data_IF_019728237551
#
_entry.id   IF_019728237551
#
_cell.length_a   1.000
_cell.length_b   1.000
_cell.length_c   1.000
_cell.angle_alpha   90.00
_cell.angle_beta   90.00
_cell.angle_gamma   90.00
#
_symmetry.space_group_name_H-M   'P 1'
#
loop_
_entity.id
_entity.type
_entity.pdbx_description
1 polymer ?
#
# COMPACT_ATOMS: atom_id res chain seq x y z
N UNK A 1 -46.54 -25.70 129.55
CA UNK A 1 -45.74 -25.50 130.45
C UNK A 1 -44.94 -26.04 130.23
N UNK A 2 -44.17 -26.61 129.62
CA UNK A 2 -42.89 -27.26 129.71
C UNK A 2 -41.86 -25.79 128.25
N UNK A 3 -42.12 -25.65 127.51
CA UNK A 3 -42.10 -24.34 126.88
C UNK A 3 -41.42 -23.03 127.84
N UNK A 4 -42.17 -23.14 128.97
CA UNK A 4 -42.08 -21.98 129.50
C UNK A 4 -40.87 -22.15 130.88
N UNK A 5 -40.29 -23.29 131.06
CA UNK A 5 -39.91 -23.54 132.04
C UNK A 5 -38.03 -23.96 131.22
N UNK A 6 -37.79 -24.09 129.99
CA UNK A 6 -37.24 -24.14 128.93
C UNK A 6 -36.24 -22.86 128.85
N UNK A 7 -37.56 -21.40 128.27
CA UNK A 7 -37.38 -20.55 128.50
C UNK A 7 -36.88 -19.45 129.52
N UNK A 8 -37.07 -20.25 130.92
CA UNK A 8 -36.45 -19.63 132.27
C UNK A 8 -35.00 -20.39 132.10
N UNK A 9 -34.67 -21.70 131.42
CA UNK A 9 -33.43 -22.06 132.14
C UNK A 9 -32.64 -21.51 130.82
N UNK A 10 -32.94 -21.19 129.80
CA UNK A 10 -32.24 -20.45 128.21
C UNK A 10 -31.89 -18.61 128.96
N UNK A 11 -32.83 -18.38 129.70
CA UNK A 11 -32.74 -16.46 130.65
C UNK A 11 -31.78 -16.56 131.35
N UNK A 12 -31.77 -18.13 132.49
CA UNK A 12 -30.51 -18.00 133.04
C UNK A 12 -29.17 -18.66 132.52
N UNK A 13 -29.26 -18.81 131.74
CA UNK A 13 -27.72 -19.21 130.92
C UNK A 13 -27.58 -18.56 130.26
N UNK A 14 -27.94 -17.34 129.83
CA UNK A 14 -28.18 -16.15 129.16
C UNK A 14 -27.49 -14.39 130.30
N UNK A 15 -28.54 -14.88 131.37
CA UNK A 15 -27.69 -13.99 132.50
C UNK A 15 -26.61 -14.55 132.96
N UNK A 16 -26.16 -15.20 132.97
CA UNK A 16 -24.78 -15.76 133.43
C UNK A 16 -23.60 -16.11 132.34
N UNK A 17 -23.88 -16.14 131.09
CA UNK A 17 -23.02 -15.44 129.50
C UNK A 17 -22.95 -14.01 130.11
N UNK A 18 -24.18 -13.42 129.93
CA UNK A 18 -23.77 -11.68 130.27
C UNK A 18 -23.30 -11.38 131.38
N UNK A 19 -22.94 -12.44 132.48
CA UNK A 19 -22.25 -11.91 133.75
C UNK A 19 -21.04 -12.16 133.40
N UNK A 20 -20.34 -13.27 132.65
CA UNK A 20 -19.06 -13.47 132.76
C UNK A 20 -18.78 -12.57 131.35
N UNK A 21 -19.46 -12.30 130.63
CA UNK A 21 -19.06 -10.71 129.19
C UNK A 21 -18.94 -9.65 129.94
N UNK A 22 -19.88 -9.10 130.74
CA UNK A 22 -19.60 -8.41 131.70
C UNK A 22 -17.76 -8.15 132.99
N UNK A 23 -18.27 -9.41 133.47
CA UNK A 23 -16.88 -9.62 133.88
C UNK A 23 -15.28 -9.76 133.36
N UNK A 24 -15.39 -10.61 131.91
CA UNK A 24 -14.10 -9.94 131.31
C UNK A 24 -14.37 -8.30 130.28
N UNK A 25 -15.31 -8.15 129.78
CA UNK A 25 -15.42 -6.22 129.64
C UNK A 25 -14.46 -5.77 130.84
N UNK A 26 -14.78 -6.01 132.50
CA UNK A 26 -14.70 -5.59 133.19
C UNK A 26 -13.19 -5.82 133.63
N UNK A 27 -12.27 -6.61 133.21
CA UNK A 27 -11.03 -7.88 133.31
C UNK A 27 -10.32 -6.58 131.97
N UNK A 28 -10.86 -6.08 130.66
CA UNK A 28 -10.21 -4.85 129.73
C UNK A 28 -10.04 -3.84 129.86
N UNK A 29 -11.12 -3.34 131.09
CA UNK A 29 -10.60 -1.77 131.44
C UNK A 29 -9.86 -1.89 132.61
N UNK A 30 -8.76 -2.39 133.17
CA UNK A 30 -7.51 -2.21 133.79
C UNK A 30 -7.02 -1.00 132.88
N UNK A 31 -7.04 -0.10 132.95
CA UNK A 31 -6.24 1.22 132.67
C UNK A 31 -4.77 0.47 133.06
N UNK A 32 -3.97 -0.13 131.77
CA UNK A 32 -2.32 -0.19 132.47
C UNK A 32 -1.85 1.05 132.38
N UNK A 33 -1.87 1.23 133.87
CA UNK A 33 -1.20 2.57 134.43
C UNK A 33 0.36 2.15 134.01
N UNK A 34 1.37 2.42 133.23
CA UNK A 34 2.67 2.45 132.38
C UNK A 34 3.11 3.34 133.41
N UNK A 35 4.41 2.37 134.59
CA UNK A 35 5.14 3.34 134.83
C UNK A 35 5.93 4.02 133.73
N UNK A 36 6.67 5.28 134.38
CA UNK A 36 6.98 6.32 133.51
C UNK A 36 8.18 5.55 132.43
N UNK A 37 8.85 4.57 132.95
CA UNK A 37 10.11 4.04 132.11
C UNK A 37 9.20 2.46 131.19
N UNK A 38 7.97 2.31 131.16
CA UNK A 38 7.84 1.31 130.34
C UNK A 38 6.59 2.11 129.27
N UNK A 39 6.25 3.45 129.79
CA UNK A 39 5.31 4.12 129.10
C UNK A 39 6.33 5.04 128.23
N UNK A 40 7.50 5.06 128.45
CA UNK A 40 8.77 5.70 127.36
C UNK A 40 9.06 4.87 126.51
N UNK A 41 9.25 3.60 126.64
CA UNK A 41 10.18 2.33 125.99
C UNK A 41 9.17 1.78 125.29
N UNK A 42 7.65 2.24 125.20
CA UNK A 42 5.97 1.54 124.37
C UNK A 42 6.23 2.72 123.08
N UNK A 43 6.44 4.41 123.59
CA UNK A 43 6.27 5.14 123.08
C UNK A 43 7.18 5.52 122.04
N UNK A 44 8.46 4.95 122.24
CA UNK A 44 10.12 4.86 121.75
C UNK A 44 9.52 3.55 120.54
N UNK A 45 9.44 2.75 120.80
CA UNK A 45 8.52 1.40 120.08
C UNK A 45 7.58 2.00 118.90
N UNK A 46 6.63 2.79 119.61
CA UNK A 46 5.53 2.86 118.57
C UNK A 46 6.03 3.91 117.73
N UNK A 47 7.14 4.64 118.41
CA UNK A 47 7.58 6.00 117.15
C UNK A 47 8.26 5.29 116.37
N UNK A 48 9.15 4.01 116.57
CA UNK A 48 9.78 3.20 115.33
C UNK A 48 9.36 2.56 114.82
N UNK A 49 8.20 1.82 115.37
CA UNK A 49 7.21 1.09 114.29
C UNK A 49 6.26 1.85 113.18
N UNK A 50 5.95 3.64 114.05
CA UNK A 50 5.24 4.65 112.90
C UNK A 50 6.46 5.16 111.99
N UNK A 51 7.48 5.03 112.22
CA UNK A 51 8.55 5.16 111.15
C UNK A 51 8.98 4.51 110.17
N UNK A 52 9.32 2.89 110.66
CA UNK A 52 9.31 1.85 109.92
C UNK A 52 8.19 1.80 108.86
N UNK A 53 6.55 1.47 109.61
CA UNK A 53 5.35 1.61 108.56
C UNK A 53 5.79 2.93 107.94
N UNK A 54 6.13 3.93 108.09
CA UNK A 54 5.85 5.27 107.06
C UNK A 54 6.69 4.64 106.23
N UNK A 55 7.58 4.19 106.21
CA UNK A 55 9.02 4.14 105.69
C UNK A 55 8.33 3.21 104.53
N UNK A 56 7.73 2.15 104.81
CA UNK A 56 7.73 0.76 103.93
C UNK A 56 6.03 1.33 103.39
N UNK A 57 5.28 2.24 104.15
CA UNK A 57 4.09 2.60 102.94
C UNK A 57 4.42 3.60 102.39
N UNK A 58 5.51 4.66 101.85
CA UNK A 58 6.11 5.45 101.21
C UNK A 58 6.73 4.78 99.81
N UNK A 59 7.59 3.93 100.31
CA UNK A 59 8.00 2.55 99.61
C UNK A 59 7.27 1.50 98.54
N UNK A 60 6.42 1.29 99.60
CA UNK A 60 5.04 0.60 98.94
C UNK A 60 4.42 1.60 97.60
N UNK A 61 3.61 2.80 97.97
CA UNK A 61 3.33 3.80 97.38
C UNK A 61 4.08 4.40 95.73
N UNK A 62 5.40 4.58 96.24
CA UNK A 62 6.74 4.98 95.25
C UNK A 62 6.29 3.21 93.89
N UNK A 63 6.28 2.35 94.65
CA UNK A 63 6.40 1.00 93.73
C UNK A 63 5.41 0.47 92.62
N UNK A 64 3.83 1.05 93.65
CA UNK A 64 2.36 0.60 93.34
C UNK A 64 2.66 1.65 91.65
N UNK A 65 2.97 3.18 92.28
CA UNK A 65 2.88 4.36 91.10
C UNK A 65 4.24 3.53 89.80
N UNK A 66 4.85 3.00 90.30
CA UNK A 66 6.21 2.87 89.34
C UNK A 66 5.12 1.61 88.46
N UNK A 67 5.04 0.74 89.07
CA UNK A 67 4.24 -0.49 88.09
C UNK A 67 3.05 -0.10 87.42
N UNK A 68 2.09 0.88 87.86
CA UNK A 68 1.12 1.43 86.98
C UNK A 68 1.63 2.18 86.33
N UNK A 69 2.56 3.12 86.21
CA UNK A 69 3.27 3.64 84.94
C UNK A 69 3.95 2.92 83.95
N UNK A 70 4.83 2.13 84.30
CA UNK A 70 4.99 0.69 83.63
C UNK A 70 3.83 -0.39 83.04
N UNK A 71 2.64 -0.37 83.51
CA UNK A 71 1.89 -1.27 83.04
C UNK A 71 1.16 -0.29 82.05
N UNK A 72 0.85 1.12 82.47
CA UNK A 72 0.25 2.08 81.36
C UNK A 72 1.40 2.00 80.42
N UNK A 73 2.72 1.96 80.01
CA UNK A 73 3.52 2.03 78.90
C UNK A 73 3.07 0.65 78.28
N UNK A 74 3.34 -0.23 79.27
CA UNK A 74 3.11 -1.57 78.14
C UNK A 74 1.65 -2.10 77.41
N UNK A 75 0.30 -1.66 77.66
CA UNK A 75 -0.28 -0.96 77.06
C UNK A 75 -0.36 -0.15 75.86
N UNK A 76 0.35 0.70 76.17
CA UNK A 76 0.63 1.93 74.90
C UNK A 76 1.09 1.08 74.05
N UNK A 77 2.56 0.36 74.59
CA UNK A 77 3.16 -0.03 73.68
C UNK A 77 2.45 -1.15 72.69
N UNK A 78 1.58 -1.99 73.19
CA UNK A 78 1.22 -3.32 73.13
C UNK A 78 0.13 -3.14 72.19
N UNK A 79 -0.87 -1.67 72.05
CA UNK A 79 -1.41 -0.97 71.32
C UNK A 79 -0.98 -0.21 70.16
N UNK A 80 0.19 0.04 69.80
CA UNK A 80 1.26 0.50 68.95
C UNK A 80 1.00 -0.67 68.00
N UNK A 81 2.26 -1.73 68.88
CA UNK A 81 2.34 -3.45 68.05
C UNK A 81 1.23 -3.23 67.43
N UNK A 82 -0.25 -3.34 67.53
CA UNK A 82 -1.17 -4.25 66.92
C UNK A 82 -1.45 -3.05 65.73
N UNK A 83 -1.46 -1.73 66.02
CA UNK A 83 -1.76 -0.79 64.94
C UNK A 83 -0.60 -0.94 63.54
N UNK A 84 0.57 -1.10 64.37
CA UNK A 84 1.56 -1.14 63.15
C UNK A 84 1.26 -2.84 62.36
N UNK A 85 0.79 -3.90 63.35
CA UNK A 85 1.27 -5.15 62.17
C UNK A 85 -0.54 -5.11 61.87
N UNK A 86 -1.40 -3.96 61.72
CA UNK A 86 -2.19 -4.32 61.26
C UNK A 86 -2.09 -3.42 59.56
N UNK A 87 -1.55 -2.33 59.78
CA UNK A 87 -0.62 -1.65 58.87
C UNK A 87 -0.07 -2.62 57.67
N UNK A 88 1.27 -3.06 58.49
CA UNK A 88 2.10 -4.36 58.00
C UNK A 88 1.02 -5.25 56.97
N UNK A 89 -0.07 -5.71 57.49
CA UNK A 89 -0.53 -6.73 56.76
C UNK A 89 -1.50 -5.84 55.57
N UNK A 90 -1.99 -4.26 55.90
CA UNK A 90 -2.91 -4.17 54.26
C UNK A 90 -1.91 -3.34 53.88
N UNK A 91 -0.54 -3.33 54.02
CA UNK A 91 0.82 -2.65 52.93
C UNK A 91 0.72 -3.87 52.05
N UNK A 92 0.96 -4.88 53.01
CA UNK A 92 1.45 -6.66 51.69
C UNK A 92 0.38 -6.96 51.04
N UNK A 93 -0.84 -6.92 51.27
CA UNK A 93 -2.01 -7.60 50.44
C UNK A 93 -1.75 -6.30 49.22
N UNK A 94 -1.56 -4.63 49.30
CA UNK A 94 -1.74 -3.93 48.32
C UNK A 94 -0.55 -4.15 47.39
N UNK A 95 0.71 -4.59 48.24
CA UNK A 95 2.02 -5.49 47.43
C UNK A 95 1.16 -6.41 46.60
N UNK A 96 0.70 -7.40 47.27
CA UNK A 96 0.68 -8.44 46.52
C UNK A 96 -0.26 -8.50 45.41
N UNK A 97 -1.45 -7.05 45.13
CA UNK A 97 -2.42 -7.00 44.35
C UNK A 97 -1.62 -6.11 43.01
N UNK A 98 -0.44 -5.53 43.44
CA UNK A 98 0.24 -4.69 42.55
C UNK A 98 1.26 -5.03 41.71
N UNK A 99 1.61 -6.70 42.36
CA UNK A 99 2.66 -7.67 41.86
C UNK A 99 1.76 -7.99 40.75
N UNK A 100 0.74 -8.74 41.01
CA UNK A 100 -0.39 -9.40 40.30
C UNK A 100 -0.90 -8.52 38.63
N UNK A 101 -1.08 -7.22 39.32
CA UNK A 101 -1.48 -6.02 38.23
C UNK A 101 -0.16 -5.98 37.48
N UNK A 102 1.36 -5.61 37.89
CA UNK A 102 2.45 -5.72 37.21
C UNK A 102 2.40 -6.63 35.82
N UNK A 103 2.34 -8.14 36.22
CA UNK A 103 2.74 -9.08 35.75
C UNK A 103 1.04 -9.20 34.79
N UNK A 104 -0.26 -8.73 34.72
CA UNK A 104 -1.14 -8.71 33.70
C UNK A 104 -0.47 -7.63 32.77
N UNK A 105 -0.10 -6.62 33.41
CA UNK A 105 0.65 -5.06 32.53
C UNK A 105 1.53 -5.69 31.45
N UNK A 106 2.69 -6.98 31.67
CA UNK A 106 3.64 -7.07 31.15
C UNK A 106 3.65 -8.51 30.29
N UNK A 107 2.49 -9.15 30.30
CA UNK A 107 1.48 -10.05 29.60
C UNK A 107 0.87 -9.16 28.60
N UNK A 108 0.28 -8.10 28.30
CA UNK A 108 -0.83 -7.32 27.82
C UNK A 108 0.84 -6.43 26.90
N UNK A 109 1.51 -6.22 26.91
CA UNK A 109 2.07 -5.73 26.98
C UNK A 109 3.26 -6.16 25.41
N UNK A 110 3.43 -7.41 25.94
CA UNK A 110 4.30 -8.35 25.45
C UNK A 110 3.83 -8.51 23.90
N UNK A 111 2.47 -8.71 24.40
CA UNK A 111 1.35 -9.15 22.92
C UNK A 111 1.10 -8.28 22.37
N UNK A 112 1.14 -7.01 22.47
CA UNK A 112 0.64 -6.22 21.90
C UNK A 112 1.85 -5.60 20.78
N UNK A 113 3.05 -6.09 21.75
CA UNK A 113 4.39 -5.56 21.05
C UNK A 113 4.32 -6.38 20.03
N UNK A 114 4.52 -7.97 20.10
CA UNK A 114 4.17 -9.01 18.84
C UNK A 114 3.21 -8.78 18.05
N UNK A 115 1.78 -8.58 18.02
CA UNK A 115 1.02 -8.25 17.17
C UNK A 115 1.19 -6.90 16.26
N UNK A 116 2.27 -5.30 17.40
CA UNK A 116 2.40 -4.26 16.90
C UNK A 116 3.52 -4.80 14.96
N UNK A 117 4.56 -5.96 15.49
CA UNK A 117 5.59 -6.40 15.13
C UNK A 117 5.66 -6.83 13.80
N UNK A 118 4.16 -7.93 13.68
CA UNK A 118 3.50 -8.25 12.66
C UNK A 118 2.75 -7.48 11.98
N UNK A 119 2.13 -6.74 12.22
CA UNK A 119 1.80 -5.17 11.35
C UNK A 119 2.39 -4.17 11.10
N UNK A 120 3.34 -3.97 11.49
CA UNK A 120 4.24 -3.55 10.82
C UNK A 120 5.55 -3.68 9.99
N UNK A 121 5.04 -5.22 9.87
CA UNK A 121 5.66 -5.96 8.60
C UNK A 121 4.89 -6.52 7.18
N UNK A 122 3.54 -6.56 8.05
CA UNK A 122 2.60 -6.34 7.31
C UNK A 122 2.67 -4.59 5.78
N UNK A 123 2.68 -4.05 7.01
CA UNK A 123 2.19 -2.44 6.43
C UNK A 123 3.37 -2.13 5.13
N UNK A 124 5.06 -2.97 5.42
CA UNK A 124 6.10 -2.64 4.72
C UNK A 124 5.94 -3.57 3.32
N UNK A 125 5.19 -4.58 3.50
CA UNK A 125 5.07 -5.69 2.32
C UNK A 125 3.74 -4.49 1.70
N UNK A 126 2.85 -3.99 2.05
CA UNK A 126 1.81 -4.16 1.05
C UNK A 126 2.01 -2.18 0.63
N UNK A 127 2.84 -1.21 1.36
CA UNK A 127 3.67 -0.33 1.07
C UNK A 127 4.08 -0.50 0.03
N UNK A 128 5.48 -1.04 0.20
CA UNK A 128 6.15 -1.50 -1.65
C UNK A 128 5.70 -1.90 -2.41
N UNK A 129 4.36 -3.17 -2.21
CA UNK A 129 3.51 -3.08 -3.81
C UNK A 129 3.08 -2.32 -4.33
N UNK A 130 2.30 -0.95 -3.19
CA UNK A 130 1.58 -0.14 -3.53
C UNK A 130 2.72 1.17 -4.12
N UNK A 131 3.57 0.94 -3.74
CA UNK A 131 4.45 2.18 -4.21
C UNK A 131 4.69 1.46 -5.69
N UNK A 132 5.38 0.00 -5.78
CA UNK A 132 5.96 0.21 -6.72
C UNK A 132 4.84 0.17 -7.94
N UNK A 133 3.36 -0.13 -7.77
CA UNK A 133 2.53 -0.05 -8.33
C UNK A 133 1.92 0.99 -9.22
N UNK A 134 2.35 2.32 -7.95
CA UNK A 134 1.96 3.35 -8.53
C UNK A 134 2.86 4.17 -9.49
N UNK A 135 4.25 3.30 -9.09
CA UNK A 135 5.21 4.08 -10.53
C UNK A 135 5.01 3.69 -11.65
N UNK A 136 4.72 2.00 -11.50
CA UNK A 136 4.73 1.28 -12.79
C UNK A 136 3.07 2.11 -13.68
N UNK A 137 2.24 2.30 -12.90
CA UNK A 137 0.77 3.19 -12.96
C UNK A 137 1.13 4.15 -13.73
N UNK A 138 2.09 5.40 -13.34
CA UNK A 138 2.36 6.43 -14.16
C UNK A 138 3.31 6.19 -14.83
N UNK A 139 4.35 5.19 -15.23
CA UNK A 139 4.69 4.74 -16.74
C UNK A 139 4.68 4.41 -17.53
N UNK A 140 2.79 3.32 -17.07
CA UNK A 140 2.18 2.95 -18.46
C UNK A 140 1.66 4.37 -18.84
N UNK A 141 1.04 4.66 -17.94
CA UNK A 141 0.32 5.85 -18.49
C UNK A 141 1.44 7.28 -19.32
N UNK A 142 2.23 7.11 -19.18
CA UNK A 142 3.07 8.04 -19.95
C UNK A 142 3.58 6.75 -21.56
N UNK A 143 3.77 6.48 -21.47
CA UNK A 143 3.58 5.38 -22.70
C UNK A 143 2.65 5.44 -23.74
N UNK A 144 1.30 4.84 -22.74
CA UNK A 144 0.13 5.15 -23.72
C UNK A 144 -0.46 6.08 -23.94
N UNK A 145 0.21 7.60 -23.21
CA UNK A 145 -0.06 8.77 -24.04
C UNK A 145 0.57 8.93 -25.32
N UNK A 146 1.84 8.47 -25.27
CA UNK A 146 2.83 8.52 -26.18
C UNK A 146 2.10 7.71 -27.43
N UNK A 147 1.77 6.61 -27.52
CA UNK A 147 1.10 5.62 -28.48
C UNK A 147 0.14 6.19 -28.50
N UNK A 148 -0.99 6.91 -27.68
CA UNK A 148 -2.50 7.44 -28.26
C UNK A 148 -1.77 9.09 -29.11
N UNK A 149 -0.57 9.48 -28.87
CA UNK A 149 -0.12 10.70 -29.15
C UNK A 149 -0.35 10.02 -31.28
N UNK A 150 0.74 9.08 -31.31
CA UNK A 150 1.49 8.04 -32.41
C UNK A 150 -0.43 7.89 -33.16
N UNK A 151 -1.15 7.37 -32.21
CA UNK A 151 -2.40 6.60 -33.13
C UNK A 151 -3.59 8.01 -32.79
N UNK A 152 -3.32 8.81 -32.35
CA UNK A 152 -4.31 10.20 -32.41
C UNK A 152 -4.42 11.03 -33.68
N UNK A 153 -3.09 11.16 -34.17
CA UNK A 153 -2.59 11.82 -35.62
C UNK A 153 -3.00 10.71 -36.71
N UNK A 154 -2.91 9.57 -36.32
CA UNK A 154 -3.57 8.33 -37.24
C UNK A 154 -5.47 8.40 -37.09
N UNK A 155 -5.66 9.11 -36.27
CA UNK A 155 -7.67 8.84 -35.60
C UNK A 155 -8.16 9.94 -36.85
N UNK A 156 -7.88 10.61 -37.21
CA UNK A 156 -8.55 11.89 -38.03
C UNK A 156 -9.29 11.33 -39.51
N UNK A 157 -8.87 10.24 -40.04
CA UNK A 157 -9.79 8.97 -41.07
C UNK A 157 -10.10 8.20 -40.64
N UNK A 158 -10.95 8.11 -39.46
CA UNK A 158 -12.36 7.12 -39.34
C UNK A 158 -13.23 7.01 -40.75
N UNK A 159 -13.53 7.68 -41.53
CA UNK A 159 -14.43 7.39 -42.68
C UNK A 159 -13.54 6.90 -43.91
N UNK A 160 -12.33 7.16 -44.03
CA UNK A 160 -11.17 6.47 -45.14
C UNK A 160 -10.82 5.30 -44.25
N UNK A 161 -11.05 4.84 -42.99
CA UNK A 161 -10.63 3.20 -42.80
C UNK A 161 -11.29 2.40 -42.97
N UNK A 162 -12.98 3.25 -42.67
CA UNK A 162 -14.27 2.00 -42.90
C UNK A 162 -14.61 1.96 -44.28
N UNK A 163 -14.01 2.89 -45.04
CA UNK A 163 -13.94 2.18 -46.96
C UNK A 163 -13.04 1.39 -47.18
N UNK A 164 -12.04 1.77 -46.72
CA UNK A 164 -10.76 0.89 -46.97
C UNK A 164 -11.32 -0.70 -46.51
N UNK A 165 -10.99 -0.97 -45.08
CA UNK A 165 -11.81 -1.99 -44.67
C UNK A 165 -12.48 -2.99 -45.15
N UNK A 166 -13.78 -2.38 -45.81
CA UNK A 166 -14.41 -2.72 -46.98
C UNK A 166 -13.91 -3.23 -48.29
N UNK A 167 -13.11 -2.14 -48.73
CA UNK A 167 -12.54 -2.69 -49.71
C UNK A 167 -11.39 -3.71 -49.42
N UNK A 168 -11.05 -3.98 -48.45
CA UNK A 168 -10.08 -4.98 -48.10
C UNK A 168 -10.83 -6.68 -48.32
N UNK A 169 -11.75 -6.36 -47.57
CA UNK A 169 -13.14 -7.10 -47.48
C UNK A 169 -13.58 -7.64 -48.88
N UNK A 170 -13.58 -7.27 -49.52
CA UNK A 170 -14.42 -7.41 -51.11
C UNK A 170 -12.88 -7.93 -52.14
N UNK A 171 -11.51 -7.85 -51.49
CA UNK A 171 -10.42 -8.46 -52.27
C UNK A 171 -10.20 -9.86 -51.81
N UNK A 172 -10.33 -10.24 -50.73
CA UNK A 172 -10.95 -11.51 -49.42
C UNK A 172 -11.54 -12.31 -50.23
N UNK A 173 -12.56 -11.86 -50.66
CA UNK A 173 -14.21 -12.52 -50.81
C UNK A 173 -13.68 -12.82 -52.61
N UNK A 174 -13.11 -11.87 -53.39
CA UNK A 174 -12.83 -12.10 -54.76
C UNK A 174 -11.66 -13.25 -54.47
N UNK A 175 -10.67 -13.31 -54.09
CA UNK A 175 -9.53 -13.86 -54.11
C UNK A 175 -10.13 -15.78 -53.91
N UNK A 176 -11.07 -15.62 -52.95
CA UNK A 176 -12.27 -16.86 -52.16
C UNK A 176 -12.40 -17.38 -53.41
N UNK A 177 -13.17 -16.76 -54.38
CA UNK A 177 -13.96 -17.07 -55.51
C UNK A 177 -13.33 -17.43 -56.73
N UNK A 178 -12.31 -16.68 -57.35
CA UNK A 178 -11.24 -16.73 -57.68
C UNK A 178 -9.94 -16.25 -57.50
N UNK A 179 -9.37 -18.05 -58.17
CA UNK A 179 -8.17 -18.54 -58.21
C UNK A 179 -7.26 -17.70 -59.57
N UNK A 180 -6.47 -16.95 -58.67
CA UNK A 180 -5.67 -16.00 -59.90
C UNK A 180 -5.71 -14.77 -59.51
N UNK A 181 -6.39 -14.17 -58.37
CA UNK A 181 -6.12 -12.82 -57.37
C UNK A 181 -5.33 -12.88 -56.82
N UNK A 182 -4.56 -11.81 -57.09
CA UNK A 182 -3.46 -12.07 -56.13
C UNK A 182 -3.69 -11.04 -54.52
N UNK A 183 -3.36 -9.62 -54.70
CA UNK A 183 -3.80 -8.48 -53.94
C UNK A 183 -3.59 -7.33 -54.30
N UNK A 184 -3.95 -6.61 -54.08
CA UNK A 184 -3.51 -4.69 -54.39
C UNK A 184 -2.33 -4.88 -53.76
N UNK A 185 -1.43 -3.73 -54.76
CA UNK A 185 -0.02 -3.52 -55.03
C UNK A 185 0.06 -2.98 -53.34
N UNK A 186 -0.42 -1.97 -52.71
CA UNK A 186 0.05 -1.82 -51.24
C UNK A 186 0.19 -2.89 -50.69
N UNK A 187 -0.40 -4.13 -50.61
CA UNK A 187 -0.15 -5.08 -50.11
C UNK A 187 1.00 -5.69 -50.34
N UNK A 188 1.40 -5.86 -51.52
CA UNK A 188 2.23 -6.88 -52.18
C UNK A 188 3.54 -5.87 -52.27
N UNK A 189 3.53 -4.85 -52.11
CA UNK A 189 4.67 -3.56 -52.61
C UNK A 189 5.45 -3.20 -51.05
N UNK A 190 6.62 -3.28 -50.59
CA UNK A 190 7.34 -2.18 -49.72
C UNK A 190 8.39 -1.18 -50.02
N UNK A 191 8.32 -0.30 -49.72
CA UNK A 191 9.23 0.52 -49.69
C UNK A 191 10.60 0.42 -49.18
N UNK A 192 11.81 -0.05 -49.42
CA UNK A 192 13.17 -0.71 -48.53
C UNK A 192 13.39 0.48 -47.31
N UNK A 193 13.30 1.82 -47.38
CA UNK A 193 12.93 2.56 -46.55
C UNK A 193 12.17 3.53 -46.27
N UNK A 194 11.68 4.08 -45.45
CA UNK A 194 10.55 4.82 -45.11
C UNK A 194 10.27 6.46 -46.06
N UNK A 195 11.68 7.14 -45.95
CA UNK A 195 12.12 7.97 -46.23
C UNK A 195 11.60 8.11 -48.08
N UNK A 196 11.20 7.07 -48.98
CA UNK A 196 11.13 7.20 -49.46
C UNK A 196 9.32 6.61 -50.04
N UNK A 197 8.63 6.71 -49.15
CA UNK A 197 7.13 6.22 -48.79
C UNK A 197 6.65 7.34 -49.62
N UNK A 198 6.83 8.79 -49.78
CA UNK A 198 6.12 9.87 -50.47
C UNK A 198 6.38 9.71 -51.98
N UNK A 199 7.45 9.99 -52.67
CA UNK A 199 8.06 9.36 -53.74
C UNK A 199 6.84 8.05 -53.78
N UNK A 200 7.04 7.32 -53.63
CA UNK A 200 6.73 5.76 -53.98
C UNK A 200 5.61 6.39 -53.94
N UNK A 201 4.52 6.62 -53.04
CA UNK A 201 3.32 7.20 -52.69
C UNK A 201 2.58 7.95 -54.30
N UNK A 202 3.41 8.93 -54.78
CA UNK A 202 3.28 9.75 -55.58
C UNK A 202 3.43 9.36 -57.20
N UNK A 203 4.30 8.15 -57.16
CA UNK A 203 4.69 7.40 -58.60
C UNK A 203 3.44 6.06 -58.72
N UNK A 204 3.59 5.45 -57.58
CA UNK A 204 2.50 4.47 -57.57
C UNK A 204 0.59 4.94 -57.71
N UNK A 205 0.71 6.18 -57.36
CA UNK A 205 -1.03 7.19 -57.79
C UNK A 205 -2.44 6.38 -57.59
N UNK A 206 -2.63 6.03 -58.64
CA UNK A 206 -3.85 5.12 -58.27
C UNK A 206 -3.47 3.35 -58.34
N UNK A 207 -2.13 2.99 -58.88
CA UNK A 207 -1.86 2.05 -59.02
C UNK A 207 -1.39 1.22 -57.75
N UNK A 208 -1.50 2.10 -56.18
CA UNK A 208 -1.38 1.88 -55.22
C UNK A 208 -2.75 0.53 -54.42
N UNK A 209 -3.88 1.35 -55.42
CA UNK A 209 -5.22 0.48 -54.65
C UNK A 209 -5.70 -0.53 -55.56
N UNK A 210 -4.62 -0.69 -57.23
CA UNK A 210 -4.78 -1.21 -57.52
C UNK A 210 -4.84 -3.05 -57.67
N UNK A 211 -5.75 -4.25 -58.15
CA UNK A 211 -5.78 -5.16 -57.55
C UNK A 211 -4.92 -6.03 -58.91
N UNK A 212 -3.78 -7.02 -58.60
CA UNK A 212 -3.14 -7.79 -59.64
C UNK A 212 -3.91 -9.31 -59.25
N UNK A 213 -4.03 -9.60 -60.59
CA UNK A 213 -4.70 -10.72 -61.00
C UNK A 213 -3.68 -11.17 -62.63
N UNK A 214 -3.85 -12.31 -62.47
CA UNK A 214 -3.09 -13.09 -63.18
C UNK A 214 -3.34 -13.52 -65.09
N UNK A 215 -4.89 -13.52 -65.29
CA UNK A 215 -5.32 -13.41 -66.51
C UNK A 215 -6.27 -12.11 -66.87
N UNK A 216 -6.42 -11.92 -67.89
CA UNK A 216 -7.83 -10.76 -68.37
C UNK A 216 -8.73 -11.27 -67.94
N UNK A 217 -9.14 -12.85 -68.35
CA UNK A 217 -10.38 -13.00 -68.25
C UNK A 217 -10.45 -13.19 -66.37
N UNK A 218 -10.04 -13.38 -65.43
CA UNK A 218 -10.13 -13.92 -64.59
C UNK A 218 -10.86 -12.01 -63.94
N UNK A 219 -9.99 -11.13 -64.60
CA UNK A 219 -10.28 -9.52 -64.63
C UNK A 219 -11.93 -9.78 -64.67
N UNK A 220 -12.38 -9.92 -65.73
CA UNK A 220 -13.76 -10.00 -66.63
C UNK A 220 -15.00 -10.56 -65.23
N UNK A 221 -14.37 -11.95 -65.21
CA UNK A 221 -15.19 -12.47 -64.06
C UNK A 221 -15.10 -11.18 -63.11
N UNK A 222 -14.60 -11.06 -62.15
CA UNK A 222 -14.41 -10.43 -60.95
C UNK A 222 -15.43 -8.89 -61.23
N UNK A 223 -14.75 -8.03 -62.57
CA UNK A 223 -15.93 -6.73 -62.68
C UNK A 223 -17.30 -6.79 -62.83
N UNK A 224 -17.53 -8.66 -63.68
CA UNK A 224 -18.93 -8.84 -63.70
C UNK A 224 -19.77 -9.01 -62.30
N UNK A 225 -18.96 -9.56 -61.28
CA UNK A 225 -18.98 -10.30 -60.20
C UNK A 225 -19.60 -8.34 -58.83
N UNK A 226 -18.35 -7.59 -59.63
CA UNK A 226 -18.93 -6.43 -59.07
C UNK A 226 -20.22 -5.40 -59.06
N UNK A 227 -20.38 -5.55 -60.68
CA UNK A 227 -21.41 -5.24 -61.34
C UNK A 227 -22.85 -6.09 -60.44
N UNK A 228 -22.37 -7.31 -60.38
CA UNK A 228 -23.60 -7.46 -59.63
C UNK A 228 -24.24 -7.60 -58.42
N UNK A 229 -22.91 -7.38 -57.38
CA UNK A 229 -22.83 -7.19 -56.25
C UNK A 229 -23.48 -4.86 -56.24
N UNK A 230 -23.50 -4.78 -56.94
CA UNK A 230 -23.38 -3.09 -57.15
C UNK A 230 -22.39 -2.41 -56.00
N UNK A 231 -21.41 -2.85 -56.59
CA UNK A 231 -20.12 -2.72 -55.57
C UNK A 231 -19.84 -1.19 -55.76
N UNK A 232 -18.46 -0.69 -55.35
CA UNK A 232 -17.57 0.55 -56.37
C UNK A 232 -16.82 -0.19 -57.43
N UNK A 233 -16.18 0.26 -58.41
CA UNK A 233 -15.91 -0.13 -59.58
C UNK A 233 -13.72 -0.03 -59.14
N UNK A 234 -13.24 -0.84 -59.09
CA UNK A 234 -11.99 -1.22 -58.93
C UNK A 234 -10.95 -1.35 -59.84
N UNK A 235 -10.00 -0.89 -60.04
CA UNK A 235 -8.83 -1.38 -61.38
C UNK A 235 -8.51 -2.36 -60.92
N UNK A 236 -7.86 -3.19 -62.37
CA UNK A 236 -7.39 -4.59 -62.14
C UNK A 236 -6.35 -4.49 -63.25
N UNK A 237 -5.27 -4.97 -62.39
CA UNK A 237 -3.87 -5.23 -63.37
C UNK A 237 -3.72 -6.56 -63.72
N UNK A 238 -3.91 -7.16 -64.54
CA UNK A 238 -3.97 -8.56 -65.43
C UNK A 238 -2.39 -8.91 -65.63
N UNK A 239 -1.83 -9.68 -64.91
CA UNK A 239 -0.59 -9.95 -65.69
C UNK A 239 0.19 -10.38 -66.74
N UNK A 240 -1.09 -11.12 -67.80
CA UNK A 240 -0.43 -11.73 -68.96
C UNK A 240 -0.79 -10.34 -69.89
N UNK A 241 -1.54 -10.00 -69.88
CA UNK A 241 -2.33 -8.36 -71.20
C UNK A 241 -1.40 -7.31 -70.46
N UNK A 242 -0.74 -6.87 -69.40
CA UNK A 242 -0.16 -5.71 -69.24
C UNK A 242 1.11 -5.61 -69.74
N UNK A 243 0.91 -4.26 -70.85
CA UNK A 243 2.00 -4.02 -71.59
C UNK A 243 2.94 -3.26 -70.59
N UNK A 244 4.16 -3.44 -70.34
CA UNK A 244 5.43 -2.81 -69.94
C UNK A 244 6.31 -2.51 -70.45
N UNK A 245 7.13 -1.21 -70.17
CA UNK A 245 8.29 -0.55 -70.83
C UNK A 245 9.58 -1.81 -69.84
N UNK A 246 10.65 -2.40 -70.76
CA UNK A 246 11.75 -2.78 -70.15
C UNK A 246 12.24 -1.73 -68.96
N UNK A 247 12.80 -2.22 -68.23
CA UNK A 247 13.53 -1.22 -67.40
C UNK A 247 14.77 -0.82 -68.26
N UNK A 248 15.14 0.56 -68.57
CA UNK A 248 16.66 1.27 -68.94
C UNK A 248 17.56 1.08 -67.59
N UNK A 249 18.31 0.38 -68.33
CA UNK A 249 19.62 -0.27 -67.23
C UNK A 249 20.53 1.68 -67.13
N UNK A 250 20.40 1.98 -68.51
CA UNK A 250 21.44 2.96 -68.54
C UNK A 250 20.99 4.28 -67.30
N UNK A 251 19.74 4.76 -66.86
CA UNK A 251 19.22 5.17 -65.73
C UNK A 251 19.43 4.91 -64.39
N UNK A 252 20.30 3.85 -64.56
CA UNK A 252 20.82 3.32 -62.60
C UNK A 252 22.25 4.05 -63.08
N UNK A 253 22.95 4.29 -63.92
CA UNK A 253 24.35 4.87 -64.23
C UNK A 253 24.34 6.58 -64.15
N UNK A 254 23.40 7.01 -63.96
CA UNK A 254 23.14 8.42 -63.81
C UNK A 254 24.07 8.93 -62.54
N UNK A 255 24.95 9.31 -62.43
CA UNK A 255 25.86 10.26 -61.50
C UNK A 255 25.49 11.32 -60.97
N UNK A 256 25.45 12.05 -61.92
CA UNK A 256 24.99 13.89 -61.58
C UNK A 256 23.57 13.98 -62.13
N UNK A 257 22.44 14.75 -61.26
CA UNK A 257 22.97 14.67 -59.83
C UNK A 257 23.35 13.53 -59.15
N UNK A 258 23.52 13.63 -57.53
CA UNK A 258 24.22 12.67 -56.98
C UNK A 258 22.80 11.78 -56.03
N UNK A 259 23.00 10.61 -55.69
CA UNK A 259 21.70 10.16 -55.25
C UNK A 259 20.08 9.45 -55.40
N UNK A 260 20.51 9.49 -57.28
CA UNK A 260 19.36 9.11 -58.65
C UNK A 260 19.51 7.96 -58.30
N UNK A 261 18.07 7.05 -58.06
CA UNK A 261 18.12 5.86 -58.18
C UNK A 261 16.53 5.69 -59.17
N UNK A 262 16.47 4.66 -59.76
CA UNK A 262 15.13 3.82 -60.17
C UNK A 262 14.19 3.62 -58.97
N UNK A 263 13.23 4.13 -59.33
CA UNK A 263 12.19 4.15 -58.20
C UNK A 263 11.70 2.47 -57.84
N UNK A 264 11.38 1.50 -58.87
CA UNK A 264 11.96 0.05 -58.88
C UNK A 264 12.84 -0.25 -57.74
N UNK A 265 14.27 0.25 -57.84
CA UNK A 265 15.27 -0.34 -57.26
C UNK A 265 14.98 -0.02 -55.53
N UNK A 266 14.09 1.00 -55.20
CA UNK A 266 13.79 0.98 -54.06
C UNK A 266 12.68 0.58 -53.57
N UNK A 267 12.18 -0.41 -54.31
CA UNK A 267 10.51 -1.34 -53.89
C UNK A 267 11.09 -2.62 -53.53
N UNK A 268 10.46 -3.00 -52.67
CA UNK A 268 10.60 -4.63 -52.69
C UNK A 268 8.95 -4.98 -53.32
N UNK A 269 9.11 -6.42 -53.63
CA UNK A 269 7.69 -6.92 -53.54
C UNK A 269 7.63 -8.59 -53.84
N UNK A 270 6.49 -9.24 -52.93
CA UNK A 270 6.55 -10.31 -53.34
C UNK A 270 5.17 -11.10 -53.54
N UNK A 271 4.95 -11.65 -54.28
CA UNK A 271 5.40 -12.58 -54.67
C UNK A 271 6.25 -12.49 -56.55
N UNK A 272 7.39 -12.72 -56.71
CA UNK A 272 7.64 -12.84 -57.61
C UNK A 272 7.58 -11.97 -59.17
N UNK A 273 6.00 -13.06 -59.60
CA UNK A 273 5.15 -13.17 -60.39
C UNK A 273 4.48 -11.52 -60.69
N UNK A 274 4.81 -10.76 -59.69
CA UNK A 274 3.94 -9.79 -59.87
C UNK A 274 4.88 -8.40 -60.29
N UNK A 275 6.18 -9.17 -60.58
CA UNK A 275 7.33 -7.86 -61.67
C UNK A 275 6.53 -7.30 -62.40
N UNK A 276 5.96 -7.91 -63.28
CA UNK A 276 4.99 -7.00 -64.49
C UNK A 276 4.35 -5.97 -64.10
N UNK A 277 3.56 -6.25 -62.85
CA UNK A 277 3.05 -5.16 -62.74
C UNK A 277 2.98 -3.75 -61.98
N UNK A 278 4.48 -4.65 -60.95
CA UNK A 278 5.45 -3.47 -60.60
C UNK A 278 6.19 -2.71 -61.62
N UNK A 279 6.62 -3.02 -62.50
CA UNK A 279 7.59 -2.52 -63.55
C UNK A 279 6.19 -1.12 -64.45
N UNK A 280 5.27 -1.65 -64.48
CA UNK A 280 4.03 -0.97 -64.72
C UNK A 280 3.68 0.07 -63.54
N UNK A 281 3.40 0.10 -62.61
CA UNK A 281 3.31 0.86 -61.82
C UNK A 281 4.25 1.75 -61.52
N UNK A 282 5.61 1.35 -61.51
CA UNK A 282 6.68 2.38 -61.78
C UNK A 282 7.26 2.94 -62.53
N UNK A 283 6.99 2.36 -64.11
CA UNK A 283 7.61 2.83 -65.06
C UNK A 283 9.25 3.04 -65.14
N UNK A 284 9.90 3.50 -66.11
CA UNK A 284 11.19 3.92 -65.67
C UNK A 284 11.34 5.66 -64.60
N UNK A 285 10.22 5.45 -63.94
CA UNK A 285 10.73 6.56 -62.61
C UNK A 285 11.93 6.71 -61.91
N UNK A 286 11.74 8.10 -61.98
CA UNK A 286 13.57 8.62 -61.10
C UNK A 286 12.85 8.74 -59.84
N UNK A 287 13.49 8.74 -58.44
CA UNK A 287 13.63 9.20 -57.43
C UNK A 287 15.09 9.72 -56.78
N UNK A 288 14.68 11.16 -56.58
CA UNK A 288 15.68 12.15 -56.40
C UNK A 288 15.68 12.72 -55.04
N UNK A 289 16.68 13.39 -54.36
CA UNK A 289 16.54 13.91 -52.90
C UNK A 289 16.08 15.20 -52.99
N UNK A 290 16.58 15.97 -53.97
CA UNK A 290 15.55 17.13 -53.98
C UNK A 290 14.66 17.14 -55.20
N UNK A 291 13.61 18.74 -55.31
CA UNK A 291 12.63 19.11 -56.25
C UNK A 291 13.55 19.70 -57.18
N UNK A 292 15.03 20.39 -57.16
CA UNK A 292 16.25 20.72 -58.12
C UNK A 292 16.70 19.70 -59.08
N UNK A 293 17.17 18.88 -57.72
CA UNK A 293 17.53 17.69 -58.32
C UNK A 293 16.85 16.73 -59.63
N UNK A 294 15.68 16.68 -58.73
CA UNK A 294 14.38 15.50 -60.02
C UNK A 294 14.13 16.85 -60.76
N UNK A 295 13.83 18.03 -60.89
CA UNK A 295 13.61 18.94 -62.22
C UNK A 295 15.06 19.26 -63.12
N UNK A 296 16.35 18.67 -63.02
CA UNK A 296 17.26 18.77 -63.59
C UNK A 296 17.00 17.71 -64.33
N UNK A 297 16.99 16.11 -64.25
CA UNK A 297 17.21 15.35 -64.04
C UNK A 297 15.70 14.74 -65.06
N UNK A 298 14.78 15.28 -64.73
CA UNK A 298 13.13 15.07 -65.90
C UNK A 298 13.56 16.19 -66.89
N UNK A 299 14.00 17.35 -67.13
CA UNK A 299 14.45 17.96 -68.50
C UNK A 299 15.63 18.42 -68.91
N UNK A 300 16.92 18.55 -67.87
CA UNK A 300 18.37 18.92 -68.33
C UNK A 300 19.13 17.72 -67.81
N UNK A 301 19.03 16.77 -68.46
CA UNK A 301 20.09 15.47 -68.63
C UNK A 301 21.01 15.54 -69.86
N UNK A 302 20.75 16.59 -70.57
CA UNK A 302 21.47 16.75 -71.70
C UNK A 302 21.59 15.51 -72.73
N UNK A 303 20.96 14.79 -72.96
CA UNK A 303 20.49 14.00 -73.54
C UNK A 303 19.25 13.91 -74.63
N UNK A 304 18.66 14.90 -74.99
CA UNK A 304 17.59 15.29 -75.14
C UNK A 304 16.15 14.66 -74.60
N UNK A 305 16.54 14.17 -73.63
CA UNK A 305 15.01 13.17 -73.94
C UNK A 305 14.42 13.88 -72.28
N UNK A 306 13.35 13.28 -71.88
CA UNK A 306 12.33 13.58 -71.20
C UNK A 306 12.22 12.43 -70.56
N UNK A 307 12.49 12.63 -68.79
CA UNK A 307 12.27 11.59 -68.11
C UNK A 307 10.84 11.71 -66.32
N UNK A 308 10.48 10.54 -66.25
CA UNK A 308 9.83 10.97 -65.29
C UNK A 308 10.45 10.88 -63.81
N UNK A 309 10.85 11.87 -62.53
CA UNK A 309 11.50 11.98 -61.83
C UNK A 309 10.63 12.55 -60.84
N UNK A 310 10.78 11.82 -59.65
CA UNK A 310 10.35 12.18 -58.09
C UNK A 310 11.18 12.90 -56.63
N UNK A 311 10.78 14.22 -56.43
CA UNK A 311 12.13 14.17 -55.23
C UNK A 311 11.40 13.32 -53.87
N UNK A 312 12.11 13.63 -52.80
CA UNK A 312 11.68 12.82 -51.79
C UNK A 312 10.42 13.72 -50.82
N UNK A 313 10.25 14.80 -51.39
CA UNK A 313 8.97 15.54 -50.64
C UNK A 313 7.77 15.11 -51.10
N UNK A 314 8.00 14.82 -52.74
CA UNK A 314 6.85 14.44 -53.36
C UNK A 314 6.47 14.85 -54.13
N UNK A 315 7.30 15.95 -54.87
CA UNK A 315 7.31 16.73 -55.85
C UNK A 315 7.62 16.01 -56.91
N UNK A 316 6.71 15.87 -58.45
CA UNK A 316 6.72 15.00 -59.27
C UNK A 316 6.64 15.74 -61.00
N UNK A 317 7.59 15.44 -61.77
CA UNK A 317 7.96 15.91 -62.52
C UNK A 317 8.03 15.16 -63.72
N UNK A 318 7.05 15.21 -64.85
CA UNK A 318 6.64 13.90 -66.07
C UNK A 318 7.10 14.20 -67.27
N UNK A 319 7.48 13.59 -67.60
CA UNK A 319 8.05 13.76 -68.91
C UNK A 319 7.43 14.44 -70.28
N UNK A 320 6.13 14.41 -69.85
CA UNK A 320 5.30 15.19 -70.88
C UNK A 320 4.70 16.75 -70.12
N UNK A 321 5.73 16.92 -69.01
CA UNK A 321 6.42 18.47 -69.01
C UNK A 321 5.03 18.96 -67.54
N UNK A 322 3.83 17.79 -66.74
CA UNK A 322 3.27 18.28 -66.26
C UNK A 322 4.22 17.95 -65.25
N UNK A 323 3.63 19.05 -63.90
CA UNK A 323 4.12 19.05 -62.23
C UNK A 323 3.13 18.99 -61.45
N UNK A 324 3.63 18.12 -60.67
CA UNK A 324 2.57 17.75 -59.42
C UNK A 324 3.41 17.74 -58.41
N UNK A 325 2.56 19.04 -57.55
CA UNK A 325 2.68 19.15 -55.92
C UNK A 325 2.37 19.19 -55.01
N UNK A 326 2.36 19.60 -53.18
CA UNK A 326 1.58 18.99 -52.57
C UNK A 326 1.54 18.03 -51.55
N UNK A 327 2.17 18.15 -50.48
CA UNK A 327 3.01 17.51 -49.34
C UNK A 327 2.00 17.22 -48.52
N UNK A 328 0.85 17.72 -47.77
CA UNK A 328 -0.69 17.25 -46.66
C UNK A 328 -1.36 16.28 -47.25
N UNK A 329 -1.42 15.76 -48.46
CA UNK A 329 -2.54 14.75 -48.94
C UNK A 329 -1.40 13.81 -49.04
N UNK A 330 -0.79 13.98 -49.99
CA UNK A 330 0.55 13.08 -50.07
C UNK A 330 1.18 12.33 -48.50
N UNK A 331 1.27 13.09 -48.09
CA UNK A 331 1.90 12.44 -46.81
C UNK A 331 0.75 11.98 -45.91
N UNK A 332 -0.25 12.08 -45.88
CA UNK A 332 -1.24 11.02 -45.26
C UNK A 332 -1.70 9.76 -45.98
N UNK A 333 -1.12 9.51 -47.21
CA UNK A 333 -1.38 8.57 -48.41
C UNK A 333 -0.32 8.03 -48.26
N UNK A 334 1.17 8.57 -47.97
CA UNK A 334 2.17 7.76 -47.84
C UNK A 334 2.11 7.14 -45.97
N UNK A 335 1.76 8.01 -45.05
CA UNK A 335 1.43 6.65 -43.87
C UNK A 335 0.69 5.45 -43.93
N UNK A 336 0.46 5.18 -45.08
CA UNK A 336 -0.40 3.56 -45.82
C UNK A 336 0.38 2.59 -45.46
N UNK A 337 1.84 3.09 -46.00
CA UNK A 337 3.05 1.79 -46.04
C UNK A 337 2.90 1.73 -44.39
N UNK A 338 2.91 2.29 -43.38
CA UNK A 338 3.17 2.17 -42.40
C UNK A 338 1.72 1.30 -41.49
N UNK A 339 1.17 0.81 -41.86
CA UNK A 339 -0.15 -0.12 -41.73
C UNK A 339 -0.16 -1.13 -40.78
N UNK A 340 1.39 -2.03 -40.83
CA UNK A 340 1.93 -2.54 -40.11
C UNK A 340 2.39 -1.93 -38.95
N UNK A 341 2.66 -1.19 -38.82
CA UNK A 341 3.38 -0.41 -37.72
C UNK A 341 1.81 0.31 -36.73
N UNK A 342 1.26 0.73 -37.32
CA UNK A 342 0.13 0.55 -36.96
C UNK A 342 -0.81 -0.29 -35.79
N UNK A 343 -0.54 -1.97 -36.26
CA UNK A 343 -1.04 -3.01 -35.74
C UNK A 343 0.10 -3.17 -34.86
N UNK A 344 1.12 -3.03 -35.03
CA UNK A 344 1.73 -3.28 -33.75
C UNK A 344 1.54 -2.07 -32.47
N UNK A 345 1.46 -0.96 -32.73
CA UNK A 345 1.13 -0.09 -31.82
C UNK A 345 -0.34 -0.06 -31.37
N UNK A 346 -1.36 -0.53 -31.43
CA UNK A 346 -2.20 -1.03 -31.23
C UNK A 346 -2.39 -2.30 -30.32
N UNK A 347 -1.32 -3.50 -30.72
CA UNK A 347 -1.26 -4.84 -30.12
C UNK A 347 -0.49 -4.20 -28.51
N UNK A 348 0.60 -3.57 -28.66
CA UNK A 348 1.52 -2.70 -27.78
C UNK A 348 0.68 -1.65 -26.69
N UNK A 349 -0.54 -1.05 -26.83
CA UNK A 349 -1.59 -0.35 -26.26
C UNK A 349 -2.45 -1.26 -25.65
N UNK A 350 -3.11 -2.81 -25.98
CA UNK A 350 -3.70 -3.41 -25.46
C UNK A 350 -2.87 -4.54 -24.47
N UNK A 351 -1.83 -4.57 -24.70
CA UNK A 351 -0.39 -5.09 -23.76
C UNK A 351 -0.96 -3.98 -22.43
N UNK A 352 -0.42 -2.76 -22.90
CA UNK A 352 0.12 -1.85 -21.56
C UNK A 352 -1.55 -1.73 -21.13
N UNK A 353 -2.58 -1.57 -21.57
CA UNK A 353 -4.02 -1.32 -20.88
C UNK A 353 -4.55 -2.96 -19.97
N UNK A 354 -4.07 -3.93 -20.65
CA UNK A 354 -4.06 -4.78 -19.37
C UNK A 354 -3.18 -5.00 -18.69
N UNK A 355 -2.42 -4.85 -18.50
CA UNK A 355 -0.91 -4.50 -17.49
C UNK A 355 -1.18 -3.22 -16.85
N UNK A 356 -2.10 -2.22 -17.22
CA UNK A 356 -2.59 -0.94 -16.09
C UNK A 356 -4.08 -1.53 -15.53
N UNK A 357 -4.43 -2.76 -15.85
CA UNK A 357 -5.75 -2.74 -14.87
C UNK A 357 -5.14 -3.77 -14.25
N UNK A 358 -4.09 -4.39 -14.36
CA UNK A 358 -3.51 -5.34 -13.00
C UNK A 358 -2.48 -4.30 -12.18
N UNK A 359 -1.91 -3.43 -12.45
CA UNK A 359 -1.33 -2.51 -11.81
C UNK A 359 -2.53 -1.71 -10.41
N UNK A 360 -3.42 -1.27 -11.14
CA UNK A 360 -4.58 -0.38 -10.57
C UNK A 360 -5.41 -1.39 -9.39
N UNK A 361 -5.41 -2.81 -9.79
CA UNK A 361 -5.78 -3.52 -8.95
C UNK A 361 -5.16 -3.72 -7.63
N UNK A 362 -3.86 -3.80 -7.63
CA UNK A 362 -2.92 -3.69 -6.57
C UNK A 362 -2.55 -2.33 -5.97
N UNK A 363 -3.18 -0.94 -6.99
CA UNK A 363 -3.28 -0.21 -6.14
C UNK A 363 -4.16 0.23 -5.21
N UNK A 364 -5.56 -0.22 -5.16
CA UNK A 364 -6.39 -0.60 -4.24
C UNK A 364 -6.13 -1.35 -3.01
N UNK A 365 -5.25 -1.75 -2.83
CA UNK A 365 -4.50 -2.76 -1.65
C UNK A 365 -4.26 -1.11 -0.36
N UNK A 366 -4.13 0.25 -1.35
CA UNK A 366 -3.96 1.50 -0.78
C UNK A 366 -5.39 1.48 0.93
N UNK A 367 -6.50 1.65 0.45
CA UNK A 367 -6.90 1.60 1.39
C UNK A 367 -7.01 0.23 2.53
N UNK A 368 -6.33 -0.70 2.51
CA UNK A 368 -6.08 -2.03 3.53
C UNK A 368 -4.66 -1.73 4.25
N UNK A 369 -4.11 -1.03 3.62
CA UNK A 369 -2.42 0.07 3.77
C UNK A 369 -3.27 0.76 4.92
N UNK A 370 -4.28 1.39 4.67
CA UNK A 370 -4.93 2.61 5.47
C UNK A 370 -4.78 2.51 6.95
N UNK A 371 -6.17 1.44 6.94
CA UNK A 371 -6.62 0.22 7.70
C UNK A 371 -5.50 -0.32 8.71
N UNK A 372 -4.50 -0.90 8.01
CA UNK A 372 -3.43 -0.87 8.79
C UNK A 372 -2.19 -0.24 9.94
N UNK A 373 -2.60 0.92 9.18
CA UNK A 373 -1.87 1.78 9.51
C UNK A 373 -2.77 2.69 10.89
N UNK A 374 -3.80 2.56 10.65
CA UNK A 374 -4.76 3.21 11.83
C UNK A 374 -4.72 2.11 13.03
N UNK A 375 -4.90 0.74 12.84
CA UNK A 375 -4.93 -0.25 13.87
C UNK A 375 -2.79 0.04 14.52
N UNK A 376 -2.51 0.60 14.02
CA UNK A 376 -0.80 0.15 14.23
C UNK A 376 -0.81 1.59 15.50
N UNK A 377 -1.42 2.77 14.96
CA UNK A 377 -1.68 4.16 15.75
C UNK A 377 -2.43 3.41 16.93
N UNK A 378 -3.50 2.73 16.59
CA UNK A 378 -4.36 2.50 17.95
C UNK A 378 -3.72 1.26 18.98
N UNK A 379 -2.80 0.59 18.63
CA UNK A 379 -1.77 -0.46 18.94
C UNK A 379 -0.85 0.26 19.88
N UNK A 380 -0.05 1.54 18.91
CA UNK A 380 1.01 2.13 20.06
C UNK A 380 0.30 2.91 20.93
N UNK A 381 -0.73 3.92 20.62
CA UNK A 381 -1.17 4.70 21.79
C UNK A 381 -1.47 3.05 22.96
N UNK A 382 -2.28 2.35 23.09
CA UNK A 382 -2.69 1.44 24.03
C UNK A 382 -1.38 0.87 24.62
N UNK A 383 -0.53 0.59 23.77
CA UNK A 383 0.61 0.08 24.44
C UNK A 383 1.56 1.45 25.49
N UNK A 384 1.07 2.47 24.62
CA UNK A 384 1.76 3.78 25.16
C UNK A 384 1.20 4.24 26.94
N UNK A 385 -0.08 3.32 26.67
CA UNK A 385 -1.05 3.97 28.03
C UNK A 385 -0.40 2.88 29.51
N UNK A 386 -0.41 1.55 28.84
CA UNK A 386 -0.16 0.49 29.56
C UNK A 386 1.55 0.54 30.29
N UNK A 387 2.26 1.19 29.35
CA UNK A 387 3.70 1.24 29.89
C UNK A 387 3.62 2.49 30.62
N UNK A 388 3.02 3.61 30.19
CA UNK A 388 2.82 4.36 31.68
C UNK A 388 1.96 4.13 32.93
N UNK A 389 0.64 3.03 32.89
CA UNK A 389 0.20 2.52 34.24
C UNK A 389 1.00 1.40 34.94
N UNK A 390 2.00 0.89 34.47
CA UNK A 390 3.09 -0.03 34.50
C UNK A 390 4.37 0.95 35.58
N UNK A 391 4.53 1.94 34.66
CA UNK A 391 5.68 3.10 35.82
C UNK A 391 4.75 3.67 36.88
N UNK A 392 3.84 4.08 36.69
CA UNK A 392 2.81 4.24 37.72
C UNK A 392 3.03 3.82 39.08
N UNK A 393 2.40 2.37 38.54
CA UNK A 393 2.23 1.07 40.20
C UNK A 393 3.68 1.39 40.43
N UNK A 394 4.55 1.09 39.71
CA UNK A 394 6.64 0.77 40.12
C UNK A 394 6.69 2.00 40.92
N UNK A 395 6.39 2.92 40.37
CA UNK A 395 7.07 3.90 41.09
C UNK A 395 6.13 4.55 42.42
N UNK A 396 4.92 3.84 42.85
CA UNK A 396 4.17 4.26 43.58
C UNK A 396 4.53 2.80 44.95
N UNK A 397 4.94 2.20 44.48
CA UNK A 397 5.70 0.97 45.71
C UNK A 397 7.30 1.26 45.86
N UNK A 398 7.97 1.80 44.86
CA UNK A 398 9.20 2.36 45.36
C UNK A 398 9.04 3.30 46.13
N UNK A 399 8.17 4.51 46.28
CA UNK A 399 7.94 5.20 47.00
C UNK A 399 7.13 5.04 48.70
N UNK A 400 6.39 3.78 48.35
CA UNK A 400 5.82 3.73 49.68
C UNK A 400 7.11 2.35 50.52
N UNK A 401 8.40 2.42 49.68
CA UNK A 401 9.38 1.48 50.65
C UNK A 401 10.36 2.20 50.97
N UNK A 402 10.25 3.16 50.41
CA UNK A 402 11.61 4.51 51.04
C UNK A 402 10.83 4.78 52.50
#
# INVERSE_FOLDING_TARGET
MELTKELEKVNEKIAVFESEMKAEDANKNREIVLEESQRREYNRLKEEATRLSSKYLNDLDSLERKQKADSDKYEQEQRDQQQIQSRIRVLQNELEENMKRIDKLKDNISMSEQSLSELRKKEKEIDEIVRFAKERVTTINKKLEQINGELGDAKVDRHEDERRRKKAEVVDHLKKLYPGVYDRMLNLCKPIHKRYNMAITRVMGKHMEAIVIDKEETARRCIQYLKDQMMEPETFLPLDYIEVKPLKERLRNIQSPKGVRLVYDVLKYDPPQIERAVLFATNNALVCETPEDAAQVAFDLGDGRRYDAVALDGTFYQKCGFISGGSAELERRARRWDEKEVHKLKYEKEKLAEELKEQLKKTRKESDLMVIQSQIKGLETRLRYCRIDMQRICNHAHNQHL
#
